data_IF_947360438831
#
_entry.id   IF_947360438831
#
_cell.length_a   1.000
_cell.length_b   1.000
_cell.length_c   1.000
_cell.angle_alpha   90.00
_cell.angle_beta   90.00
_cell.angle_gamma   90.00
#
_symmetry.space_group_name_H-M   'P 1'
#
loop_
_entity.id
_entity.type
_entity.pdbx_description
1 polymer ?
#
# COMPACT_ATOMS: atom_id res chain seq x y z
N UNK A 1 13.21 -21.60 -0.37
CA UNK A 1 12.98 -22.80 1.00
C UNK A 1 13.73 -21.89 1.31
N UNK A 2 13.66 -20.87 2.54
CA UNK A 2 14.41 -19.91 3.57
C UNK A 2 14.85 -21.41 4.27
N UNK A 3 15.98 -21.73 4.48
CA UNK A 3 16.13 -22.51 5.46
C UNK A 3 16.49 -21.40 7.22
N UNK A 4 15.43 -21.93 7.50
CA UNK A 4 15.75 -21.22 9.23
C UNK A 4 17.27 -21.37 9.85
N UNK A 5 18.16 -20.73 9.85
CA UNK A 5 18.97 -21.25 10.48
C UNK A 5 19.13 -20.51 12.19
N UNK A 6 19.03 -21.76 13.16
CA UNK A 6 19.32 -21.32 14.65
C UNK A 6 20.58 -20.96 14.12
N UNK A 7 20.90 -19.54 15.11
CA UNK A 7 21.93 -19.02 15.61
C UNK A 7 23.05 -19.70 16.25
N UNK A 8 24.08 -20.21 15.61
CA UNK A 8 25.27 -21.58 16.23
C UNK A 8 25.59 -21.04 17.36
N UNK A 9 26.54 -21.39 17.97
CA UNK A 9 26.66 -21.31 19.75
C UNK A 9 28.64 -21.18 18.89
N UNK A 10 28.91 -20.12 19.16
CA UNK A 10 30.52 -19.79 19.34
C UNK A 10 31.32 -19.83 20.78
N UNK A 11 31.71 -21.01 21.03
CA UNK A 11 32.74 -20.91 22.20
C UNK A 11 34.20 -20.29 22.18
N UNK A 12 34.29 -18.80 22.34
CA UNK A 12 35.73 -18.53 22.67
C UNK A 12 36.48 -18.19 23.87
N UNK A 13 37.64 -18.24 23.58
CA UNK A 13 38.69 -18.60 24.45
C UNK A 13 38.79 -17.61 26.24
N UNK A 14 39.63 -18.32 27.14
CA UNK A 14 39.75 -17.48 28.10
C UNK A 14 39.71 -16.04 29.02
N UNK A 15 38.35 -14.94 28.25
CA UNK A 15 37.68 -14.04 28.55
C UNK A 15 36.04 -13.88 28.87
N UNK A 16 35.72 -15.04 29.04
CA UNK A 16 34.44 -14.80 28.86
C UNK A 16 34.00 -15.24 27.75
N UNK A 17 32.26 -15.98 27.82
CA UNK A 17 31.53 -16.08 26.35
C UNK A 17 31.08 -14.96 25.99
N UNK A 18 31.04 -15.39 24.38
CA UNK A 18 30.48 -14.11 23.65
C UNK A 18 30.09 -15.25 22.34
N UNK A 19 28.81 -14.18 22.12
CA UNK A 19 28.04 -14.72 20.78
C UNK A 19 26.30 -15.79 21.36
N UNK A 20 26.35 -16.85 20.71
CA UNK A 20 25.01 -17.34 20.64
C UNK A 20 25.12 -18.57 21.35
N UNK A 21 24.51 -18.59 22.36
CA UNK A 21 24.09 -19.76 23.08
C UNK A 21 22.83 -20.12 23.00
N UNK A 22 21.95 -21.12 22.67
CA UNK A 22 20.64 -21.79 21.93
C UNK A 22 19.85 -20.03 21.79
N UNK A 23 19.30 -20.03 22.66
CA UNK A 23 18.26 -18.67 22.34
C UNK A 23 18.91 -17.27 22.96
N UNK A 24 20.07 -17.75 23.74
CA UNK A 24 20.71 -16.46 24.63
C UNK A 24 21.50 -15.89 23.94
N UNK A 25 22.24 -14.84 24.61
CA UNK A 25 23.27 -13.97 23.98
C UNK A 25 24.64 -13.71 24.69
N UNK A 26 25.57 -13.52 24.59
CA UNK A 26 26.75 -13.06 25.79
C UNK A 26 27.52 -12.14 25.32
N UNK A 27 27.82 -11.32 25.93
CA UNK A 27 28.91 -10.02 25.83
C UNK A 27 29.62 -10.01 26.88
N UNK A 28 31.37 -10.15 26.35
CA UNK A 28 31.89 -10.52 27.62
C UNK A 28 31.68 -10.95 29.28
N UNK A 29 30.94 -12.41 28.99
CA UNK A 29 30.88 -13.51 29.92
C UNK A 29 29.33 -13.38 30.37
N UNK A 30 28.41 -11.88 30.29
CA UNK A 30 27.35 -11.97 30.77
C UNK A 30 26.12 -12.07 29.81
N UNK A 31 25.02 -12.53 29.85
CA UNK A 31 23.75 -12.79 29.30
C UNK A 31 23.40 -11.26 29.49
N UNK A 32 22.89 -11.20 27.88
CA UNK A 32 22.12 -10.25 27.48
C UNK A 32 20.75 -10.35 27.70
N UNK A 33 19.83 -9.40 28.45
CA UNK A 33 18.39 -9.00 28.26
C UNK A 33 18.25 -7.81 27.81
N UNK A 34 16.76 -7.28 27.10
CA UNK A 34 16.45 -6.51 27.20
C UNK A 34 17.06 -5.35 26.26
N UNK A 35 17.21 -5.81 24.94
CA UNK A 35 18.59 -5.52 24.80
C UNK A 35 18.54 -5.45 23.00
N UNK A 36 18.92 -4.41 22.30
CA UNK A 36 18.91 -5.06 20.23
C UNK A 36 20.66 -4.96 20.64
N UNK A 37 20.56 -6.31 19.89
CA UNK A 37 22.31 -5.91 19.17
C UNK A 37 21.99 -6.24 17.89
N UNK A 38 23.57 -6.47 17.46
CA UNK A 38 23.92 -6.41 15.88
C UNK A 38 25.07 -7.37 15.77
N UNK A 39 24.85 -8.63 15.09
CA UNK A 39 25.69 -9.74 14.89
C UNK A 39 25.98 -9.54 13.18
N UNK A 40 27.41 -9.02 13.72
CA UNK A 40 28.61 -8.99 12.59
C UNK A 40 28.84 -10.84 11.22
N UNK A 41 28.17 -12.04 12.04
CA UNK A 41 28.29 -12.89 11.31
C UNK A 41 27.23 -13.05 10.55
N UNK A 42 26.08 -12.41 11.20
CA UNK A 42 24.51 -12.96 10.06
C UNK A 42 23.71 -11.17 9.72
N UNK A 43 24.70 -10.62 10.15
CA UNK A 43 24.74 -9.31 9.26
C UNK A 43 23.27 -8.89 9.31
N UNK A 44 22.97 -8.56 10.94
CA UNK A 44 21.22 -8.32 11.44
C UNK A 44 21.47 -8.21 12.82
N UNK A 45 20.32 -7.04 12.73
CA UNK A 45 19.60 -6.95 14.11
C UNK A 45 19.05 -8.07 14.72
N UNK A 46 19.26 -8.38 16.46
CA UNK A 46 18.31 -9.22 16.62
C UNK A 46 17.81 -8.38 18.13
N UNK A 47 16.83 -8.81 18.95
CA UNK A 47 16.56 -8.16 19.79
C UNK A 47 16.25 -9.37 20.73
N UNK A 48 16.72 -9.14 22.44
CA UNK A 48 16.82 -10.24 23.28
C UNK A 48 15.87 -9.27 24.22
N UNK A 49 14.71 -10.42 24.47
CA UNK A 49 13.51 -9.76 25.58
C UNK A 49 14.42 -10.06 27.02
N UNK A 50 13.31 -9.62 28.07
CA UNK A 50 13.69 -9.70 29.00
C UNK A 50 14.17 -10.94 29.80
N UNK A 51 13.55 -12.05 28.98
CA UNK A 51 13.96 -13.47 29.85
C UNK A 51 15.64 -13.97 29.09
N UNK A 52 15.88 -13.11 28.47
CA UNK A 52 16.92 -13.28 27.66
C UNK A 52 17.40 -14.21 26.36
N UNK A 53 16.13 -14.50 25.60
CA UNK A 53 16.10 -15.30 24.89
C UNK A 53 15.66 -14.17 23.24
N UNK A 54 15.88 -14.59 22.35
CA UNK A 54 15.98 -13.19 21.17
C UNK A 54 14.10 -13.64 20.58
N UNK A 55 13.56 -12.96 20.37
CA UNK A 55 12.64 -12.07 19.80
C UNK A 55 12.46 -12.57 18.38
N UNK A 56 11.34 -13.50 18.02
CA UNK A 56 10.91 -14.29 16.34
C UNK A 56 9.21 -13.82 16.45
N UNK A 57 9.25 -13.96 15.26
CA UNK A 57 7.47 -13.76 14.51
C UNK A 57 6.82 -12.74 15.65
N UNK A 58 7.26 -11.64 15.74
CA UNK A 58 6.91 -10.69 17.01
C UNK A 58 6.99 -9.16 16.87
N UNK A 59 7.04 -8.36 16.99
CA UNK A 59 7.03 -7.01 17.04
C UNK A 59 7.94 -6.70 18.03
N UNK A 60 8.78 -5.77 17.86
CA UNK A 60 9.32 -4.68 19.15
C UNK A 60 9.10 -3.54 18.73
N UNK A 61 8.45 -2.37 19.58
CA UNK A 61 8.00 -1.32 18.50
C UNK A 61 7.94 -1.46 16.85
N UNK A 62 8.44 -0.64 16.08
CA UNK A 62 8.15 -0.29 14.89
C UNK A 62 8.83 -1.48 14.47
N UNK A 63 9.67 -2.36 14.86
CA UNK A 63 10.63 -3.03 13.86
C UNK A 63 9.56 -4.81 13.87
N UNK A 64 10.33 -5.48 13.24
CA UNK A 64 9.78 -7.09 12.93
C UNK A 64 10.78 -8.29 12.50
N UNK A 65 10.65 -8.86 14.15
CA UNK A 65 11.61 -9.98 14.25
C UNK A 65 10.89 -11.18 13.42
N UNK A 66 11.59 -11.75 12.76
CA UNK A 66 11.02 -12.83 11.65
C UNK A 66 11.86 -14.22 12.37
N UNK A 67 11.18 -15.02 11.55
CA UNK A 67 11.52 -16.53 11.80
C UNK A 67 13.19 -16.53 12.31
N UNK A 68 13.46 -17.01 13.65
CA UNK A 68 15.38 -17.16 14.01
C UNK A 68 15.39 -15.91 14.29
N UNK A 69 14.76 -14.84 14.04
CA UNK A 69 15.69 -13.76 15.37
C UNK A 69 15.69 -12.38 14.27
N UNK A 70 15.51 -12.66 12.67
CA UNK A 70 16.11 -11.45 12.11
C UNK A 70 14.93 -10.74 11.93
N UNK A 71 15.89 -8.81 12.08
CA UNK A 71 15.17 -8.55 11.78
C UNK A 71 14.61 -7.92 10.49
N UNK A 72 13.35 -7.71 10.00
CA UNK A 72 12.98 -7.13 8.48
C UNK A 72 13.52 -5.88 8.05
N UNK A 73 14.05 -5.74 6.55
CA UNK A 73 14.34 -4.49 6.41
C UNK A 73 14.35 -4.82 4.93
N UNK A 74 13.48 -3.90 4.41
CA UNK A 74 13.70 -3.60 2.80
C UNK A 74 12.42 -5.33 2.11
N UNK A 75 11.63 -5.51 2.77
CA UNK A 75 10.63 -6.66 2.49
C UNK A 75 9.19 -6.43 3.53
N UNK A 76 8.41 -7.07 2.78
CA UNK A 76 7.24 -7.05 2.66
C UNK A 76 7.47 -8.13 4.23
N UNK A 77 5.97 -8.60 5.38
CA UNK A 77 5.91 -9.27 6.07
C UNK A 77 4.22 -9.29 5.85
N UNK A 78 3.67 -10.50 6.06
CA UNK A 78 2.15 -10.76 6.39
C UNK A 78 2.19 -11.34 8.21
N UNK A 79 1.38 -10.57 8.77
CA UNK A 79 1.09 -10.91 10.24
C UNK A 79 -0.46 -11.34 10.40
N UNK A 80 -0.27 -12.71 10.88
CA UNK A 80 -1.21 -13.35 11.17
C UNK A 80 -2.16 -13.04 12.17
N UNK A 81 -1.49 -12.59 13.33
CA UNK A 81 -2.18 -11.88 14.36
C UNK A 81 -3.37 -10.44 13.89
N UNK A 82 -2.36 -9.47 13.17
CA UNK A 82 -2.91 -7.95 12.48
C UNK A 82 -3.76 -8.71 11.42
N UNK A 83 -4.07 -9.88 11.12
CA UNK A 83 -4.32 -9.81 9.27
C UNK A 83 -3.84 -8.91 8.13
N UNK A 84 -2.88 -8.99 7.94
CA UNK A 84 -2.57 -7.42 7.00
C UNK A 84 -0.92 -7.90 7.01
N UNK A 85 -0.50 -6.69 5.68
CA UNK A 85 0.76 -6.84 5.34
C UNK A 85 1.25 -5.72 5.60
N UNK A 86 2.45 -5.70 5.97
CA UNK A 86 3.58 -4.68 6.54
C UNK A 86 4.39 -4.28 5.56
N UNK A 87 5.21 -3.36 5.29
CA UNK A 87 6.26 -3.44 4.49
C UNK A 87 7.59 -3.12 5.76
N UNK A 88 8.42 -3.29 5.84
CA UNK A 88 9.30 -2.68 6.64
C UNK A 88 10.56 -2.31 5.81
N UNK A 89 10.98 -0.65 6.05
CA UNK A 89 11.85 -0.19 5.59
C UNK A 89 13.08 -0.69 5.14
N UNK A 90 14.43 -0.08 4.98
CA UNK A 90 15.68 -0.04 5.06
C UNK A 90 16.29 -0.04 6.57
N UNK A 91 15.71 0.77 7.43
CA UNK A 91 16.21 1.07 8.31
C UNK A 91 15.34 0.27 9.37
N UNK A 92 13.85 -0.68 9.05
CA UNK A 92 14.22 -1.70 9.17
C UNK A 92 12.29 -1.57 10.17
N UNK A 93 12.39 -0.44 10.36
CA UNK A 93 10.88 0.40 10.87
C UNK A 93 9.75 0.07 9.79
N UNK A 94 8.36 0.02 10.39
CA UNK A 94 7.45 -0.29 9.14
C UNK A 94 7.06 1.07 8.69
N UNK A 95 7.07 1.34 7.53
CA UNK A 95 6.12 1.94 6.28
C UNK A 95 5.13 2.56 7.09
N UNK A 96 4.50 3.29 6.46
CA UNK A 96 3.33 4.17 6.68
C UNK A 96 2.69 5.96 6.15
N UNK A 97 1.53 6.11 5.94
CA UNK A 97 1.42 7.04 5.01
C UNK A 97 2.12 7.46 3.78
N UNK A 98 2.40 5.92 2.97
CA UNK A 98 3.15 6.01 1.74
C UNK A 98 2.68 5.04 1.52
N UNK A 99 3.17 5.12 -0.23
CA UNK A 99 3.61 4.32 -1.42
C UNK A 99 4.86 3.29 -1.03
N UNK A 100 4.87 2.39 -1.87
CA UNK A 100 5.66 1.18 -1.87
C UNK A 100 5.16 0.29 -3.33
N UNK A 101 5.80 0.69 -4.22
CA UNK A 101 5.68 0.61 -5.53
C UNK A 101 4.05 0.48 -5.84
N UNK A 102 3.14 -0.22 -6.03
CA UNK A 102 1.37 0.03 -6.32
C UNK A 102 0.59 -0.13 -5.40
N UNK A 103 1.12 -0.29 -3.90
CA UNK A 103 0.62 -0.62 -2.88
C UNK A 103 0.61 0.58 -1.97
N UNK A 104 -0.33 1.35 -0.55
CA UNK A 104 -0.30 2.00 0.08
C UNK A 104 -0.24 1.50 1.42
N UNK A 105 0.54 2.06 2.28
CA UNK A 105 0.67 2.16 3.48
C UNK A 105 0.01 2.76 4.60
N UNK A 106 -1.10 2.23 5.33
CA UNK A 106 -1.87 3.01 6.05
C UNK A 106 -1.12 3.35 7.27
N UNK A 107 -1.58 4.87 8.01
CA UNK A 107 -1.22 5.42 9.23
C UNK A 107 -0.69 4.26 9.97
N UNK A 108 -1.54 3.28 10.22
CA UNK A 108 -1.29 1.83 10.93
C UNK A 108 0.18 1.06 10.65
N UNK A 109 0.58 1.59 9.55
CA UNK A 109 1.17 0.90 9.06
C UNK A 109 0.95 -0.94 8.10
N UNK A 110 -0.68 -0.57 8.36
CA UNK A 110 -1.06 -1.80 7.50
C UNK A 110 -1.33 -1.27 5.83
N UNK A 111 -0.75 -2.22 4.82
CA UNK A 111 -1.90 -2.36 3.40
C UNK A 111 -3.05 -1.78 3.13
N UNK A 112 -3.53 -1.23 2.65
CA UNK A 112 -4.55 -0.71 2.27
C UNK A 112 -5.52 -1.67 1.34
N UNK A 113 -6.52 -2.07 1.28
CA UNK A 113 -6.89 -3.32 0.76
C UNK A 113 -8.39 -3.05 0.44
N UNK A 114 -9.67 -2.86 -0.73
CA UNK A 114 -10.59 -2.68 -1.09
C UNK A 114 -11.06 -1.37 -0.14
N UNK A 115 -10.66 -0.42 -0.53
CA UNK A 115 -10.57 0.85 0.16
C UNK A 115 -10.29 1.96 -0.83
N UNK A 116 -11.04 3.40 -0.32
CA UNK A 116 -10.07 4.67 -1.26
C UNK A 116 -9.13 5.68 -0.05
N UNK A 117 -8.40 5.97 -0.33
CA UNK A 117 -7.36 6.50 0.36
C UNK A 117 -7.93 7.92 -0.06
N UNK A 118 -7.23 9.27 0.71
CA UNK A 118 -6.87 10.27 0.17
C UNK A 118 -5.48 10.24 0.10
N UNK A 119 -4.28 10.65 -0.60
CA UNK A 119 -3.49 11.14 -0.60
C UNK A 119 -2.77 12.67 -0.35
N UNK A 120 -2.22 13.22 0.62
CA UNK A 120 -2.37 14.50 0.65
C UNK A 120 -0.79 15.34 0.12
N UNK A 121 0.09 14.50 -0.20
CA UNK A 121 1.24 14.66 -0.90
C UNK A 121 0.65 14.63 -3.01
N UNK A 122 -0.09 14.18 -3.01
CA UNK A 122 -0.33 13.74 -4.80
C UNK A 122 -2.14 14.88 -4.74
N UNK A 123 -2.65 15.13 -3.63
CA UNK A 123 -3.83 15.90 -3.20
C UNK A 123 -4.75 15.45 -4.16
N UNK A 124 -4.88 13.74 -4.04
CA UNK A 124 -5.74 13.10 -4.77
C UNK A 124 -5.62 11.72 -4.47
N UNK A 125 -7.37 11.32 -4.42
CA UNK A 125 -8.13 9.86 -4.31
C UNK A 125 -7.64 8.99 -4.98
N UNK A 126 -7.18 7.96 -4.35
CA UNK A 126 -7.11 6.52 -5.00
C UNK A 126 -8.44 5.42 -4.33
N UNK A 127 -8.20 4.56 -5.11
CA UNK A 127 -9.06 3.54 -4.88
C UNK A 127 -7.74 1.82 -4.75
N UNK A 128 -7.71 1.24 -3.65
CA UNK A 128 -6.80 0.30 -3.52
C UNK A 128 -7.63 -0.85 -3.49
N UNK A 129 -7.31 -2.03 -4.67
CA UNK A 129 -8.39 -2.94 -5.15
C UNK A 129 -8.27 -4.16 -4.15
N UNK A 130 -8.72 -5.15 -3.96
CA UNK A 130 -8.81 -6.38 -2.64
C UNK A 130 -7.89 -7.12 -2.84
N UNK A 131 -6.75 -6.75 -4.35
CA UNK A 131 -5.32 -7.67 -3.83
C UNK A 131 -4.06 -6.40 -3.03
N UNK A 132 -4.64 -4.87 -3.31
CA UNK A 132 -3.96 -4.24 -2.57
C UNK A 132 -2.98 -2.81 -3.88
N UNK A 133 -3.32 -3.15 -4.95
CA UNK A 133 -2.42 -2.10 -5.72
C UNK A 133 -4.09 -1.25 -6.23
N UNK A 134 -3.34 -0.41 -6.49
CA UNK A 134 -3.91 1.27 -7.13
C UNK A 134 -4.93 0.68 -8.04
N UNK A 135 -6.20 1.27 -8.35
CA UNK A 135 -6.95 0.76 -9.41
C UNK A 135 -6.54 2.04 -10.51
N UNK A 136 -6.30 1.92 -11.56
CA UNK A 136 -6.34 2.43 -12.97
C UNK A 136 -6.75 2.47 -13.83
N UNK A 137 -7.49 3.54 -14.90
CA UNK A 137 -8.33 3.33 -15.87
C UNK A 137 -9.68 2.00 -15.70
N UNK A 138 -10.00 2.80 -14.97
CA UNK A 138 -11.21 1.92 -14.18
C UNK A 138 -12.30 2.76 -13.60
N UNK A 139 -13.61 2.26 -13.33
CA UNK A 139 -14.51 2.81 -12.77
C UNK A 139 -14.66 1.76 -11.44
N UNK A 140 -15.18 2.57 -9.92
CA UNK A 140 -15.28 2.18 -8.87
C UNK A 140 -16.44 2.91 -8.59
N UNK A 141 -17.92 2.12 -8.95
CA UNK A 141 -19.12 2.76 -8.83
C UNK A 141 -19.49 4.06 -9.70
N UNK A 142 -19.80 4.90 -9.39
CA UNK A 142 -20.01 6.19 -10.39
C UNK A 142 -18.51 7.05 -10.46
N UNK A 143 -17.28 6.36 -9.79
CA UNK A 143 -16.14 7.22 -9.80
C UNK A 143 -15.22 6.46 -10.77
N UNK A 144 -14.07 7.71 -11.57
CA UNK A 144 -13.18 6.78 -12.58
C UNK A 144 -11.67 7.25 -12.08
N UNK A 145 -10.79 5.93 -12.00
CA UNK A 145 -9.29 6.14 -11.56
C UNK A 145 -8.94 5.94 -12.95
N UNK A 146 -8.09 7.02 -13.45
CA UNK A 146 -7.14 7.73 -14.68
C UNK A 146 -6.22 6.61 -14.54
N UNK A 147 -5.03 6.88 -15.56
CA UNK A 147 -3.96 5.86 -16.00
C UNK A 147 -2.80 5.75 -14.62
N UNK A 148 -2.95 7.21 -13.94
CA UNK A 148 -1.45 7.12 -13.23
C UNK A 148 -2.44 6.99 -11.42
N UNK A 149 -3.78 6.16 -11.73
CA UNK A 149 -4.22 6.15 -10.11
C UNK A 149 -5.52 7.22 -9.69
N UNK A 150 -5.15 8.58 -10.09
CA UNK A 150 -5.93 9.13 -9.01
C UNK A 150 -7.44 9.50 -9.94
N UNK A 151 -8.44 9.61 -9.23
CA UNK A 151 -9.78 9.57 -9.33
C UNK A 151 -10.05 11.18 -10.09
N UNK A 152 -10.51 11.10 -10.89
CA UNK A 152 -11.14 12.05 -12.01
C UNK A 152 -11.79 13.13 -11.56
N UNK A 153 -11.39 14.33 -11.99
CA UNK A 153 -12.42 15.12 -11.01
C UNK A 153 -12.43 16.64 -12.14
N UNK A 154 -13.77 17.26 -12.46
CA UNK A 154 -13.97 17.85 -13.36
C UNK A 154 -13.33 18.39 -14.41
N UNK A 155 -13.17 16.81 -14.70
CA UNK A 155 -12.74 16.59 -16.34
C UNK A 155 -13.69 15.58 -17.17
N UNK A 156 -13.10 15.58 -18.32
CA UNK A 156 -14.02 14.91 -19.37
C UNK A 156 -12.47 13.76 -19.32
N UNK A 157 -13.18 12.42 -19.97
CA UNK A 157 -12.63 11.00 -19.51
C UNK A 157 -13.10 10.42 -21.32
N UNK A 158 -12.63 9.73 -22.09
CA UNK A 158 -13.13 8.71 -22.83
C UNK A 158 -12.68 7.60 -22.53
N UNK A 159 -13.94 6.74 -22.30
CA UNK A 159 -13.90 4.85 -21.70
C UNK A 159 -13.91 4.28 -23.18
N UNK A 160 -12.57 3.35 -23.72
CA UNK A 160 -12.37 2.58 -24.84
C UNK A 160 -13.41 1.25 -24.65
N UNK A 161 -13.81 1.24 -23.22
CA UNK A 161 -14.52 -0.46 -23.17
C UNK A 161 -15.41 0.26 -23.51
N UNK A 162 -16.46 1.24 -23.15
CA UNK A 162 -17.62 1.52 -23.32
C UNK A 162 -17.56 2.28 -24.43
N UNK A 163 -16.46 2.98 -25.27
CA UNK A 163 -16.83 3.91 -26.53
C UNK A 163 -17.75 5.32 -26.46
N UNK A 164 -17.20 5.64 -25.32
CA UNK A 164 -17.90 6.80 -24.91
C UNK A 164 -17.02 8.02 -24.47
N UNK A 165 -17.60 9.36 -24.29
CA UNK A 165 -16.74 9.94 -23.42
C UNK A 165 -18.08 10.24 -21.92
N UNK A 166 -17.32 10.64 -20.84
CA UNK A 166 -17.88 10.93 -19.64
C UNK A 166 -17.11 12.22 -19.27
N UNK A 167 -18.24 12.92 -18.29
CA UNK A 167 -17.52 14.33 -17.61
C UNK A 167 -17.70 13.23 -15.68
N UNK A 168 -16.26 13.69 -15.30
CA UNK A 168 -16.71 13.75 -14.02
C UNK A 168 -16.88 15.08 -13.18
N UNK A 169 -17.64 15.25 -12.67
CA UNK A 169 -17.82 16.59 -11.83
C UNK A 169 -16.96 16.72 -10.78
N UNK A 170 -16.78 18.14 -10.09
CA UNK A 170 -15.60 18.24 -9.17
C UNK A 170 -16.06 17.63 -7.81
N UNK A 171 -16.96 16.80 -7.51
CA UNK A 171 -16.89 15.89 -6.19
C UNK A 171 -16.31 14.26 -6.88
N UNK A 172 -15.74 14.41 -7.89
CA UNK A 172 -15.67 13.18 -9.10
C UNK A 172 -16.31 12.06 -9.56
N UNK A 173 -17.91 12.11 -8.94
CA UNK A 173 -18.91 11.64 -9.84
C UNK A 173 -19.41 11.60 -10.86
N UNK A 174 -19.69 10.82 -12.03
CA UNK A 174 -19.89 10.84 -13.11
C UNK A 174 -21.26 11.67 -13.38
N UNK A 175 -21.27 12.64 -14.11
CA UNK A 175 -22.66 13.51 -14.91
C UNK A 175 -23.07 12.81 -15.54
N UNK A 176 -24.67 12.70 -15.04
CA UNK A 176 -25.46 12.52 -15.86
C UNK A 176 -27.13 13.04 -15.79
N UNK A 177 -27.61 13.04 -17.29
CA UNK A 177 -29.06 13.79 -17.66
C UNK A 177 -28.86 15.82 -17.41
N UNK A 178 -27.79 15.99 -17.75
CA UNK A 178 -27.39 17.17 -17.76
C UNK A 178 -26.45 17.71 -18.97
N UNK A 179 -26.09 19.05 -19.23
CA UNK A 179 -25.33 19.62 -19.98
C UNK A 179 -24.34 20.02 -19.54
N UNK A 180 -22.87 19.80 -19.93
CA UNK A 180 -21.81 20.71 -19.14
C UNK A 180 -21.05 21.64 -21.02
N UNK A 181 -21.54 22.63 -20.30
CA UNK A 181 -21.20 23.59 -21.82
C UNK A 181 -22.44 22.67 -22.77
N UNK A 182 -21.69 22.62 -23.92
CA UNK A 182 -22.51 22.44 -25.75
C UNK A 182 -22.38 20.65 -25.60
N UNK A 183 -22.31 20.06 -24.19
CA UNK A 183 -22.61 18.81 -24.48
C UNK A 183 -23.71 18.29 -23.45
N UNK A 184 -24.00 17.34 -24.27
CA UNK A 184 -25.35 16.04 -23.04
C UNK A 184 -24.76 15.04 -22.22
N UNK A 185 -24.67 14.87 -21.39
CA UNK A 185 -24.84 13.58 -20.26
C UNK A 185 -25.68 12.80 -20.50
N UNK A 186 -25.90 11.84 -20.84
CA UNK A 186 -27.51 10.39 -20.76
C UNK A 186 -27.59 10.06 -19.09
N UNK A 187 -28.59 9.80 -19.24
CA UNK A 187 -28.52 8.83 -18.08
C UNK A 187 -27.57 7.79 -17.49
N UNK A 188 -27.27 7.17 -18.37
CA UNK A 188 -25.90 6.26 -18.75
C UNK A 188 -24.19 6.61 -17.73
N UNK A 189 -24.59 8.51 -18.20
CA UNK A 189 -23.36 9.08 -18.02
C UNK A 189 -22.78 9.09 -19.46
N UNK A 190 -23.26 8.37 -20.24
CA UNK A 190 -22.41 9.11 -21.83
C UNK A 190 -22.79 10.14 -22.20
N UNK A 191 -21.49 10.67 -23.15
CA UNK A 191 -22.06 12.04 -24.24
C UNK A 191 -23.16 11.32 -24.87
N UNK A 192 -24.13 12.43 -25.42
CA UNK A 192 -24.75 12.02 -26.22
C UNK A 192 -23.87 12.85 -28.11
N UNK A 193 -24.34 11.83 -28.66
CA UNK A 193 -23.48 11.94 -30.24
C UNK A 193 -24.77 11.78 -31.60
N UNK A 194 -25.27 12.20 -32.29
CA UNK A 194 -25.92 11.94 -33.48
C UNK A 194 -27.09 11.50 -32.90
N UNK A 195 -27.40 12.42 -32.05
CA UNK A 195 -28.82 12.02 -31.57
C UNK A 195 -29.66 12.96 -30.91
N UNK A 196 -30.92 13.47 -30.96
CA UNK A 196 -31.27 14.01 -30.15
C UNK A 196 -31.56 13.75 -28.42
N UNK A 197 -31.79 15.31 -27.57
CA UNK A 197 -31.63 15.36 -26.44
C UNK A 197 -33.00 14.66 -25.81
N UNK A 198 -33.10 14.06 -24.19
CA UNK A 198 -34.58 14.22 -23.86
C UNK A 198 -34.92 15.40 -23.66
N UNK A 199 -34.80 16.68 -23.69
CA UNK A 199 -35.46 17.53 -23.33
C UNK A 199 -34.96 18.84 -25.25
N UNK A 200 -35.32 18.03 -26.18
CA UNK A 200 -35.51 18.18 -27.51
C UNK A 200 -34.75 18.55 -28.18
N UNK A 201 -33.02 19.11 -27.80
CA UNK A 201 -32.04 19.64 -28.53
C UNK A 201 -31.57 18.29 -28.90
N UNK A 202 -30.35 18.64 -30.37
CA UNK A 202 -30.05 18.25 -30.97
C UNK A 202 -28.54 18.40 -30.78
N UNK A 203 -27.72 16.97 -30.82
CA UNK A 203 -26.15 17.13 -30.61
C UNK A 203 -25.71 16.69 -32.09
N UNK A 204 -24.75 17.21 -32.81
CA UNK A 204 -23.76 16.35 -33.74
C UNK A 204 -23.36 15.21 -33.59
N UNK A 205 -21.73 14.71 -34.60
CA UNK A 205 -21.55 13.89 -34.12
C UNK A 205 -20.06 13.71 -33.03
N UNK A 206 -19.93 14.81 -33.41
CA UNK A 206 -19.05 15.07 -31.99
C UNK A 206 -19.35 15.51 -30.56
N UNK A 207 -20.86 15.47 -30.71
CA UNK A 207 -21.80 15.54 -29.60
C UNK A 207 -22.19 17.18 -29.13
N UNK A 208 -21.20 17.81 -30.20
CA UNK A 208 -21.51 19.24 -29.84
C UNK A 208 -23.18 19.82 -30.16
N UNK A 209 -24.20 20.68 -29.86
CA UNK A 209 -25.12 21.50 -29.54
C UNK A 209 -25.32 21.99 -31.20
N UNK A 210 -26.27 21.49 -31.46
CA UNK A 210 -26.64 22.44 -33.02
C UNK A 210 -27.73 23.60 -32.70
N UNK A 211 -27.02 24.98 -32.62
CA UNK A 211 -28.18 25.64 -32.79
C UNK A 211 -28.70 26.07 -33.52
#
# INVERSE_FOLDING_TARGET
>A
KSKTKTPATNSSSASGKNGWSGKSYYQNGNKVYSKWIYDNQYKSYFYIDAAGNYVQNAWVGNYYLKSGGYMAQNEWIYDKNYGAYYYLTGEGSYARNTWVGNYYLKSNGKMAKSQWIYDKNYGAYYYLTGEGSYARNAWIGGYYLKANGKMAKNEWIYDRNYGAYYYLTGEGSYARNAWIGDYYLKSNGKMAVSERTPDGYRVDGSGKWIR
#
